data_IF_652056095316
#
_entry.id   IF_652056095316
#
_cell.length_a   1.000
_cell.length_b   1.000
_cell.length_c   1.000
_cell.angle_alpha   90.00
_cell.angle_beta   90.00
_cell.angle_gamma   90.00
#
_symmetry.space_group_name_H-M   'P 1'
#
loop_
_entity.id
_entity.type
_entity.pdbx_description
1 polymer ?
#
# COMPACT_ATOMS: atom_id res chain seq x y z
N UNK A 1 -18.55 -2.64 -27.83
CA UNK A 1 -17.70 -3.22 -27.21
C UNK A 1 -16.81 -4.03 -28.05
N UNK A 2 -15.19 -2.97 -28.07
CA UNK A 2 -14.18 -3.80 -29.03
C UNK A 2 -13.68 -4.99 -28.11
N UNK A 3 -13.90 -6.25 -28.88
CA UNK A 3 -13.69 -7.51 -28.11
C UNK A 3 -12.16 -7.58 -28.44
N UNK A 4 -11.03 -8.04 -27.30
CA UNK A 4 -10.21 -7.88 -27.48
C UNK A 4 -9.19 -9.20 -28.68
N UNK A 5 -8.01 -8.85 -29.50
CA UNK A 5 -7.96 -9.05 -30.42
C UNK A 5 -7.40 -10.86 -29.61
N UNK A 6 -7.68 -11.72 -30.71
CA UNK A 6 -6.74 -13.58 -30.24
C UNK A 6 -5.35 -13.15 -29.75
N UNK A 7 -4.74 -12.30 -30.12
CA UNK A 7 -3.28 -12.15 -29.90
C UNK A 7 -3.24 -11.31 -27.92
N UNK A 8 -4.09 -10.18 -28.15
CA UNK A 8 -4.27 -9.54 -26.69
C UNK A 8 -4.79 -10.43 -25.51
N UNK A 9 -6.02 -11.39 -25.96
CA UNK A 9 -6.34 -11.92 -25.00
C UNK A 9 -5.22 -13.46 -24.88
N UNK A 10 -4.40 -13.90 -25.57
CA UNK A 10 -3.11 -14.87 -25.73
C UNK A 10 -2.12 -14.07 -24.81
N UNK A 11 -1.80 -12.78 -24.70
CA UNK A 11 -1.26 -12.19 -24.02
C UNK A 11 -1.35 -11.85 -22.41
N UNK A 12 -2.52 -11.56 -22.20
CA UNK A 12 -3.20 -11.45 -21.22
C UNK A 12 -3.26 -12.79 -20.27
N UNK A 13 -3.33 -13.84 -21.17
CA UNK A 13 -2.80 -15.27 -20.08
C UNK A 13 -1.46 -15.79 -19.90
N UNK A 14 -0.88 -15.29 -20.60
CA UNK A 14 0.57 -15.52 -20.87
C UNK A 14 0.96 -14.91 -19.26
N UNK A 15 0.53 -13.91 -19.37
CA UNK A 15 0.80 -12.63 -18.29
C UNK A 15 0.36 -13.24 -16.42
N UNK A 16 -0.85 -13.88 -16.78
CA UNK A 16 -0.98 -14.27 -15.78
C UNK A 16 0.09 -15.55 -14.77
N UNK A 17 0.84 -15.17 -13.60
CA UNK A 17 1.34 -16.32 -13.44
C UNK A 17 0.39 -17.41 -12.93
N UNK A 18 1.42 -18.96 -13.27
CA UNK A 18 0.08 -20.28 -13.70
C UNK A 18 -0.87 -20.67 -12.77
N UNK A 19 -1.02 -19.82 -11.35
CA UNK A 19 -1.77 -20.14 -10.41
C UNK A 19 -2.57 -19.21 -10.12
N UNK A 20 -2.36 -17.97 -10.67
CA UNK A 20 -3.03 -16.43 -10.56
C UNK A 20 -3.96 -16.04 -11.22
N UNK A 21 -5.02 -17.17 -12.12
CA UNK A 21 -6.30 -16.50 -12.73
C UNK A 21 -7.85 -15.80 -12.11
N UNK A 22 -8.06 -15.37 -12.61
CA UNK A 22 -9.89 -14.74 -12.34
C UNK A 22 -10.39 -15.87 -11.87
N UNK A 23 -11.00 -15.63 -10.31
CA UNK A 23 -11.56 -16.95 -9.78
C UNK A 23 -12.64 -15.98 -9.41
N UNK A 24 -13.91 -16.96 -9.45
CA UNK A 24 -15.02 -17.02 -8.63
C UNK A 24 -14.66 -17.50 -7.08
N UNK A 25 -15.38 -16.39 -6.25
CA UNK A 25 -14.71 -16.91 -5.18
C UNK A 25 -16.09 -17.20 -4.20
N UNK A 26 -17.31 -16.50 -4.41
CA UNK A 26 -18.45 -16.82 -4.32
C UNK A 26 -19.43 -16.50 -4.69
N UNK A 27 -20.54 -17.02 -5.19
CA UNK A 27 -21.93 -16.42 -6.05
C UNK A 27 -21.70 -14.98 -6.59
N UNK A 28 -21.87 -14.71 -7.41
CA UNK A 28 -21.39 -13.46 -7.79
C UNK A 28 -20.14 -12.46 -7.34
N UNK A 29 -19.27 -13.13 -6.67
CA UNK A 29 -17.92 -12.58 -6.34
C UNK A 29 -16.48 -13.10 -6.94
N UNK A 30 -15.93 -12.17 -7.60
CA UNK A 30 -14.76 -12.58 -8.35
C UNK A 30 -13.31 -11.87 -7.92
N UNK A 31 -12.38 -12.38 -8.03
CA UNK A 31 -11.54 -11.83 -7.40
C UNK A 31 -10.26 -12.05 -9.31
N UNK A 32 -10.12 -10.67 -9.30
CA UNK A 32 -9.29 -10.74 -10.82
C UNK A 32 -8.15 -9.95 -10.36
N UNK A 33 -7.10 -10.85 -10.62
CA UNK A 33 -5.80 -10.47 -9.85
C UNK A 33 -5.20 -9.74 -11.48
N UNK A 34 -4.83 -8.31 -10.98
CA UNK A 34 -4.02 -7.55 -12.20
C UNK A 34 -2.45 -7.97 -11.93
N UNK A 35 -1.53 -7.96 -13.41
CA UNK A 35 -0.23 -8.17 -13.11
C UNK A 35 0.53 -6.98 -12.99
N UNK A 36 1.29 -6.69 -11.89
CA UNK A 36 2.25 -6.21 -11.55
C UNK A 36 3.97 -6.10 -11.81
N UNK A 37 4.18 -4.75 -12.36
CA UNK A 37 5.62 -4.94 -12.51
C UNK A 37 6.19 -5.38 -11.79
N UNK A 38 6.30 -5.58 -9.96
CA UNK A 38 6.79 -5.69 -8.99
C UNK A 38 7.31 -6.79 -8.72
N UNK A 39 8.08 -7.21 -7.88
CA UNK A 39 7.67 -8.17 -6.56
C UNK A 39 6.98 -9.07 -5.99
N UNK A 40 5.76 -7.74 -5.86
CA UNK A 40 4.35 -8.32 -5.49
C UNK A 40 3.28 -8.75 -6.86
N UNK A 41 3.89 -9.25 -8.02
CA UNK A 41 3.51 -9.99 -9.13
C UNK A 41 2.19 -9.45 -9.70
N UNK A 42 1.04 -9.22 -8.64
CA UNK A 42 -0.37 -8.79 -9.25
C UNK A 42 -0.82 -8.30 -7.48
N UNK A 43 -1.70 -6.97 -7.99
CA UNK A 43 -3.03 -6.82 -6.99
C UNK A 43 -4.14 -7.43 -7.80
N UNK A 44 -5.10 -7.73 -6.31
CA UNK A 44 -6.54 -8.29 -6.61
C UNK A 44 -7.31 -7.01 -6.27
N UNK A 45 -8.61 -6.95 -7.84
CA UNK A 45 -9.63 -6.47 -8.20
C UNK A 45 -10.88 -7.14 -7.21
N UNK A 46 -11.58 -7.33 -6.71
CA UNK A 46 -12.79 -7.48 -6.68
C UNK A 46 -13.92 -7.16 -7.47
N UNK A 47 -14.64 -8.04 -8.10
CA UNK A 47 -16.31 -7.96 -8.31
C UNK A 47 -17.27 -8.67 -8.38
N UNK A 48 -17.93 -7.62 -7.99
CA UNK A 48 -19.25 -7.89 -6.86
C UNK A 48 -20.82 -7.51 -7.88
N UNK A 49 -21.40 -8.62 -8.06
CA UNK A 49 -22.79 -8.26 -8.37
C UNK A 49 -24.02 -8.60 -7.63
N UNK A 50 -25.11 -8.25 -8.23
CA UNK A 50 -26.92 -8.17 -7.45
C UNK A 50 -27.32 -9.31 -8.71
N UNK A 51 -28.75 -9.69 -8.27
CA UNK A 51 -29.28 -10.46 -8.98
C UNK A 51 -30.02 -9.55 -10.38
N UNK A 52 -29.90 -7.82 -10.33
CA UNK A 52 -30.72 -7.32 -11.37
C UNK A 52 -29.64 -7.16 -12.40
N UNK A 53 -28.57 -7.55 -12.15
CA UNK A 53 -27.20 -7.58 -12.71
C UNK A 53 -26.18 -6.50 -12.66
N UNK A 54 -26.37 -5.21 -11.84
CA UNK A 54 -25.70 -4.52 -11.32
C UNK A 54 -24.22 -5.02 -10.86
N UNK A 55 -23.06 -4.37 -11.03
CA UNK A 55 -21.01 -4.66 -10.49
C UNK A 55 -21.04 -3.80 -10.00
N UNK A 56 -20.21 -3.80 -9.41
CA UNK A 56 -19.38 -3.24 -8.68
C UNK A 56 -18.21 -3.85 -8.54
N UNK A 57 -17.20 -3.09 -8.58
CA UNK A 57 -15.33 -3.20 -8.85
C UNK A 57 -14.56 -2.46 -7.38
N UNK A 58 -14.26 -3.18 -7.00
CA UNK A 58 -13.36 -2.96 -5.88
C UNK A 58 -11.95 -2.76 -5.89
N UNK A 59 -11.68 -1.87 -6.10
CA UNK A 59 -9.94 -1.39 -6.39
C UNK A 59 -10.15 -1.99 -8.18
N UNK A 60 -8.87 -0.82 -8.80
CA UNK A 60 -8.78 -0.56 -10.27
C UNK A 60 -7.33 -0.68 -10.50
N UNK A 61 -6.38 -1.47 -10.38
CA UNK A 61 -5.26 -1.79 -11.04
C UNK A 61 -4.32 -0.33 -11.18
N UNK A 62 -3.21 -0.65 -11.60
CA UNK A 62 -1.98 0.43 -11.76
C UNK A 62 -1.77 1.20 -12.95
N UNK A 63 -2.87 0.91 -13.69
CA UNK A 63 -3.08 1.78 -15.13
C UNK A 63 -2.09 1.21 -16.52
N UNK A 64 -1.42 0.20 -16.38
CA UNK A 64 -0.69 -0.23 -17.60
C UNK A 64 -1.97 -1.04 -18.43
N UNK A 65 -1.22 -1.08 -19.74
CA UNK A 65 -1.90 -1.47 -20.67
C UNK A 65 -2.58 -3.27 -20.71
N UNK A 66 -1.33 -3.94 -19.96
CA UNK A 66 -1.60 -5.30 -19.33
C UNK A 66 -2.45 -5.04 -18.74
N UNK A 67 -3.07 -4.21 -17.62
CA UNK A 67 -3.63 -4.24 -16.26
C UNK A 67 -5.13 -4.41 -16.91
N UNK A 68 -4.90 -3.04 -17.85
CA UNK A 68 -6.59 -3.06 -18.74
C UNK A 68 -6.83 -4.48 -19.24
N UNK A 69 -6.05 -4.67 -19.88
CA UNK A 69 -6.37 -6.20 -20.82
C UNK A 69 -6.59 -7.16 -20.07
N UNK A 70 -5.82 -7.64 -18.81
CA UNK A 70 -6.69 -8.50 -17.62
C UNK A 70 -7.38 -8.36 -17.06
N UNK A 71 -8.31 -6.82 -16.73
CA UNK A 71 -9.49 -6.72 -16.06
C UNK A 71 -10.30 -7.26 -17.02
N UNK A 72 -10.43 -6.57 -18.04
CA UNK A 72 -11.27 -7.01 -19.35
C UNK A 72 -11.25 -8.63 -19.51
N UNK A 73 -10.55 -9.25 -19.63
CA UNK A 73 -10.80 -10.92 -19.56
C UNK A 73 -10.91 -11.47 -18.51
N UNK A 74 -11.07 -10.59 -17.31
CA UNK A 74 -11.41 -11.01 -16.23
C UNK A 74 -13.07 -10.93 -15.80
N UNK A 75 -13.03 -9.36 -16.41
CA UNK A 75 -14.47 -9.31 -16.96
C UNK A 75 -15.60 -9.99 -17.72
N UNK A 76 -14.62 -10.65 -18.79
CA UNK A 76 -15.33 -11.15 -20.00
C UNK A 76 -15.61 -12.60 -18.95
N UNK A 77 -14.57 -13.22 -18.79
CA UNK A 77 -15.00 -14.51 -17.60
C UNK A 77 -16.19 -14.91 -16.42
N UNK A 78 -16.63 -13.67 -16.41
CA UNK A 78 -17.12 -13.66 -14.86
C UNK A 78 -18.80 -12.98 -16.14
N UNK A 79 -18.86 -12.82 -17.32
CA UNK A 79 -19.78 -12.64 -18.05
C UNK A 79 -19.85 -11.29 -18.43
N UNK A 80 -19.34 -10.06 -17.64
CA UNK A 80 -19.81 -8.96 -17.53
C UNK A 80 -18.84 -8.11 -18.48
N UNK A 81 -19.49 -7.27 -18.89
CA UNK A 81 -19.28 -5.58 -19.71
C UNK A 81 -18.53 -4.83 -18.83
N UNK A 82 -17.72 -3.98 -19.42
CA UNK A 82 -17.47 -3.04 -18.46
C UNK A 82 -18.13 -1.77 -17.93
N UNK A 83 -18.94 -1.75 -18.81
CA UNK A 83 -20.49 -0.78 -19.23
C UNK A 83 -21.59 -1.16 -17.89
N UNK A 84 -21.51 -2.20 -17.72
CA UNK A 84 -22.50 -2.54 -16.53
C UNK A 84 -21.70 -2.29 -15.50
N UNK A 85 -20.57 -2.03 -15.15
CA UNK A 85 -20.19 -1.42 -13.57
C UNK A 85 -21.41 -0.33 -13.16
N UNK A 86 -21.82 -0.34 -11.94
CA UNK A 86 -22.48 0.67 -11.27
C UNK A 86 -21.93 1.24 -10.21
N UNK A 87 -20.93 0.87 -9.79
CA UNK A 87 -19.59 1.62 -8.78
C UNK A 87 -18.59 0.96 -9.01
N UNK A 88 -17.35 1.91 -8.88
CA UNK A 88 -16.58 1.55 -8.41
C UNK A 88 -16.04 2.33 -7.25
N UNK A 89 -15.02 0.88 -6.34
CA UNK A 89 -14.91 1.14 -4.90
C UNK A 89 -13.34 1.22 -4.66
N UNK A 90 -12.93 2.43 -4.16
CA UNK A 90 -11.18 2.34 -4.09
C UNK A 90 -10.87 2.13 -2.59
N UNK A 91 -10.18 1.07 -1.82
CA UNK A 91 -9.72 0.94 -0.83
C UNK A 91 -8.29 1.92 -0.33
N UNK A 92 -7.76 2.59 -1.07
CA UNK A 92 -6.93 3.75 -0.43
C UNK A 92 -6.04 3.83 -2.00
N UNK A 93 -5.47 4.75 -1.93
CA UNK A 93 -4.69 5.87 -2.89
C UNK A 93 -3.28 5.96 -3.29
N UNK A 94 -2.97 4.24 -3.54
CA UNK A 94 -2.02 3.53 -4.17
C UNK A 94 -2.30 3.53 -5.34
N UNK A 95 -1.04 3.71 -6.50
CA UNK A 95 -1.35 3.61 -7.93
C UNK A 95 -1.94 2.37 -8.54
N UNK A 96 -1.22 1.34 -8.01
CA UNK A 96 -1.66 -0.16 -8.28
C UNK A 96 -3.57 -0.70 -7.59
N UNK A 97 -4.27 0.54 -6.71
CA UNK A 97 -5.44 -0.12 -6.63
C UNK A 97 -6.11 1.19 -7.16
N UNK A 98 -6.17 2.49 -7.59
CA UNK A 98 -6.81 3.18 -8.48
C UNK A 98 -6.59 3.68 -9.77
N UNK A 99 -5.13 2.77 -10.74
CA UNK A 99 -4.75 3.71 -12.03
C UNK A 99 -5.89 3.62 -13.21
N UNK A 100 -6.50 2.53 -13.14
CA UNK A 100 -8.11 2.67 -14.30
C UNK A 100 -9.14 3.21 -13.52
N UNK A 101 -9.38 3.65 -12.67
CA UNK A 101 -10.58 4.02 -11.81
C UNK A 101 -11.12 5.37 -12.65
N UNK A 102 -10.05 6.32 -13.76
CA UNK A 102 -10.99 7.36 -14.20
C UNK A 102 -11.20 6.55 -15.90
N UNK A 103 -10.90 5.82 -16.39
CA UNK A 103 -11.06 5.06 -17.67
C UNK A 103 -12.16 3.97 -16.87
N UNK A 104 -12.68 3.58 -16.53
CA UNK A 104 -13.62 2.79 -15.38
C UNK A 104 -14.76 3.64 -15.48
N UNK A 105 -14.50 4.45 -14.86
CA UNK A 105 -15.99 5.50 -14.75
C UNK A 105 -16.45 5.95 -15.94
N UNK A 106 -15.36 6.53 -17.04
CA UNK A 106 -15.44 7.10 -18.51
C UNK A 106 -16.15 6.09 -19.06
N UNK A 107 -16.22 4.87 -18.95
CA UNK A 107 -16.66 3.86 -19.49
C UNK A 107 -18.57 3.30 -19.20
N UNK A 108 -18.31 3.23 -17.95
CA UNK A 108 -19.87 2.67 -17.29
C UNK A 108 -19.94 4.11 -16.88
N UNK A 109 -19.54 4.94 -16.33
CA UNK A 109 -20.51 6.22 -16.04
C UNK A 109 -20.84 5.79 -14.30
N UNK A 110 -20.04 4.55 -13.96
CA UNK A 110 -20.16 4.39 -12.47
C UNK A 110 -19.54 5.67 -11.81
N UNK A 111 -20.18 5.94 -10.54
CA UNK A 111 -20.18 6.51 -9.53
C UNK A 111 -18.36 5.80 -9.23
N UNK A 112 -17.57 6.84 -8.52
CA UNK A 112 -16.54 6.40 -7.65
C UNK A 112 -16.44 6.57 -6.13
N UNK A 113 -16.21 5.54 -5.22
CA UNK A 113 -16.38 5.82 -3.99
C UNK A 113 -14.88 5.86 -3.55
N UNK A 114 -14.70 6.56 -2.40
CA UNK A 114 -13.18 6.29 -1.16
C UNK A 114 -14.03 7.29 0.14
N UNK A 115 -12.74 6.50 0.86
CA UNK A 115 -12.74 7.74 2.09
C UNK A 115 -12.48 8.91 2.01
N UNK A 116 -13.21 9.70 3.14
CA UNK A 116 -12.95 11.03 2.83
C UNK A 116 -11.19 11.71 3.34
N UNK A 117 -10.97 12.61 2.42
CA UNK A 117 -9.25 12.76 2.79
C UNK A 117 -8.20 11.82 1.79
N UNK A 118 -9.21 10.51 1.61
CA UNK A 118 -7.93 9.46 1.06
C UNK A 118 -8.09 10.49 -0.81
N UNK A 119 -9.06 11.03 -1.34
CA UNK A 119 -9.62 11.77 -3.12
C UNK A 119 -8.50 12.96 -2.87
N UNK A 120 -8.18 13.55 -1.79
CA UNK A 120 -7.30 14.48 -1.94
C UNK A 120 -6.19 14.39 -2.05
N UNK A 121 -5.92 13.24 -0.93
CA UNK A 121 -4.86 12.93 -1.05
C UNK A 121 -4.20 11.82 -2.56
N UNK A 122 -5.11 11.22 -3.17
CA UNK A 122 -4.83 10.75 -4.65
C UNK A 122 -4.41 11.77 -5.55
N UNK A 123 -5.51 12.78 -5.55
CA UNK A 123 -5.35 13.64 -6.65
C UNK A 123 -3.44 15.07 -6.13
N UNK A 124 -3.06 15.10 -4.72
CA UNK A 124 -1.73 15.82 -4.28
C UNK A 124 -0.81 14.63 -4.79
N UNK A 125 -0.74 13.57 -4.76
CA UNK A 125 0.21 12.73 -5.25
C UNK A 125 0.19 12.02 -6.69
N UNK A 126 -0.98 11.71 -7.10
CA UNK A 126 -0.66 11.00 -8.71
C UNK A 126 -1.60 11.85 -9.49
N UNK A 127 -1.99 12.85 -9.20
CA UNK A 127 -2.88 13.73 -10.16
C UNK A 127 -1.74 15.16 -10.31
N UNK A 128 -2.08 15.74 -11.40
CA UNK A 128 -1.42 17.24 -12.07
C UNK A 128 -0.55 17.91 -10.95
N UNK A 129 -0.91 17.77 -9.71
CA UNK A 129 -0.13 18.44 -8.13
C UNK A 129 0.67 17.69 -7.92
N UNK A 130 1.46 16.98 -8.22
CA UNK A 130 2.18 15.77 -7.74
C UNK A 130 3.95 15.88 -7.74
N UNK A 131 4.03 17.29 -8.41
CA UNK A 131 5.27 18.13 -8.64
C UNK A 131 5.61 18.02 -7.20
N UNK A 132 4.92 19.29 -6.61
CA UNK A 132 5.40 19.79 -5.31
C UNK A 132 5.20 18.36 -3.96
N UNK A 133 4.62 17.66 -3.88
CA UNK A 133 4.16 16.58 -3.72
C UNK A 133 5.72 15.69 -3.47
N UNK A 134 6.06 15.59 -5.04
CA UNK A 134 7.25 14.79 -5.29
C UNK A 134 8.69 15.51 -4.58
N UNK A 135 8.63 16.84 -4.99
CA UNK A 135 9.75 17.69 -4.04
C UNK A 135 10.18 17.32 -2.58
N UNK A 136 8.65 17.68 -1.74
CA UNK A 136 8.89 17.65 -0.69
C UNK A 136 9.55 16.26 0.15
N UNK A 137 8.76 14.71 -0.82
CA UNK A 137 9.37 13.66 -0.75
C UNK A 137 10.91 13.34 -0.84
N UNK A 138 11.25 13.94 -1.83
CA UNK A 138 12.63 14.56 -2.00
C UNK A 138 13.92 14.96 -0.71
N UNK A 139 13.19 15.99 -0.32
CA UNK A 139 13.33 17.22 0.41
C UNK A 139 13.92 16.39 1.75
N UNK A 140 12.47 15.75 2.55
CA UNK A 140 12.87 14.87 3.32
C UNK A 140 13.47 13.79 3.62
N UNK A 141 13.49 13.44 2.53
CA UNK A 141 14.73 12.23 2.50
C UNK A 141 15.72 12.34 2.38
N UNK A 142 16.58 14.05 1.20
CA UNK A 142 17.62 14.54 1.77
C UNK A 142 18.03 14.34 3.49
N UNK A 143 17.04 15.30 4.43
CA UNK A 143 16.78 15.45 5.65
C UNK A 143 17.33 14.25 6.15
N UNK A 144 16.72 13.12 5.59
CA UNK A 144 17.07 12.07 6.44
C UNK A 144 18.61 11.26 6.16
N UNK A 145 19.45 11.60 5.33
CA UNK A 145 20.49 11.22 4.56
C UNK A 145 20.18 10.28 3.32
N UNK A 146 19.39 10.52 2.50
CA UNK A 146 19.10 9.83 1.37
C UNK A 146 19.04 11.14 0.42
N UNK A 147 19.98 11.35 -0.20
CA UNK A 147 19.76 12.46 -1.67
C UNK A 147 19.81 11.74 -2.58
N UNK A 148 18.54 11.54 -3.55
CA UNK A 148 17.27 11.30 -4.95
C UNK A 148 17.34 12.23 -6.01
N UNK A 149 18.15 11.61 -7.22
CA UNK A 149 18.04 12.70 -7.98
C UNK A 149 16.27 12.77 -8.11
N UNK A 150 16.10 14.01 -8.26
CA UNK A 150 14.27 14.21 -8.85
C UNK A 150 14.11 13.46 -9.51
N UNK A 151 14.35 13.35 -11.13
CA UNK A 151 14.09 13.03 -11.60
C UNK A 151 13.96 10.72 -11.23
N UNK A 152 14.69 10.89 -10.31
CA UNK A 152 14.60 9.34 -10.04
C UNK A 152 13.52 9.02 -8.58
N UNK A 153 12.99 9.89 -8.08
CA UNK A 153 11.95 10.10 -6.75
C UNK A 153 10.58 9.99 -7.67
N UNK A 154 10.28 10.36 -8.67
CA UNK A 154 9.30 10.29 -9.56
C UNK A 154 8.68 8.87 -8.99
N UNK A 155 7.67 9.00 -8.49
CA UNK A 155 6.92 7.83 -8.18
C UNK A 155 6.23 6.58 -9.72
N UNK A 156 5.42 7.99 -10.03
CA UNK A 156 5.80 7.17 -11.78
C UNK A 156 6.94 6.58 -12.74
N UNK A 157 7.76 7.10 -12.06
CA UNK A 157 8.71 6.20 -12.81
C UNK A 157 9.27 5.09 -12.31
N UNK A 158 9.48 5.19 -11.16
CA UNK A 158 10.00 4.42 -10.06
C UNK A 158 9.21 2.99 -9.53
N UNK A 159 7.68 3.40 -9.83
CA UNK A 159 6.41 2.34 -9.87
C UNK A 159 7.28 0.99 -10.22
N UNK A 160 8.07 1.11 -11.03
CA UNK A 160 8.84 0.17 -12.29
C UNK A 160 10.08 -0.21 -12.09
N UNK A 161 11.07 0.30 -11.28
CA UNK A 161 12.04 -0.26 -11.81
C UNK A 161 12.75 -1.26 -10.28
N UNK A 162 11.99 -2.24 -9.79
CA UNK A 162 12.40 -3.56 -9.72
C UNK A 162 12.48 -4.43 -10.35
N UNK A 163 13.53 -4.72 -10.50
CA UNK A 163 14.72 -5.82 -10.63
C UNK A 163 15.60 -5.76 -11.42
N UNK A 164 17.13 -5.71 -10.98
CA UNK A 164 18.29 -6.09 -11.90
C UNK A 164 17.98 -7.31 -11.56
N UNK A 165 18.23 -7.75 -13.16
CA UNK A 165 17.86 -8.95 -14.09
C UNK A 165 19.35 -8.83 -14.27
N UNK A 166 20.29 -9.87 -13.77
CA UNK A 166 21.90 -9.71 -14.37
C UNK A 166 21.96 -10.04 -15.61
N UNK A 167 20.97 -10.19 -17.02
CA UNK A 167 20.99 -10.65 -17.68
C UNK A 167 20.77 -9.61 -19.25
N UNK A 168 21.29 -9.33 -20.53
CA UNK A 168 21.03 -8.28 -21.49
C UNK A 168 19.78 -8.12 -21.72
N UNK A 169 19.22 -8.91 -21.79
CA UNK A 169 17.62 -9.00 -22.60
C UNK A 169 16.56 -8.66 -21.20
N UNK A 170 16.78 -8.75 -19.86
CA UNK A 170 16.18 -8.74 -18.72
C UNK A 170 16.19 -7.10 -18.62
N UNK A 171 17.02 -6.62 -19.10
CA UNK A 171 17.20 -5.15 -19.02
C UNK A 171 16.83 -4.21 -20.11
N UNK A 172 16.74 -4.83 -21.45
CA UNK A 172 15.91 -4.40 -22.40
C UNK A 172 14.35 -4.30 -22.46
N UNK A 173 13.70 -5.75 -21.35
CA UNK A 173 12.64 -5.66 -21.33
C UNK A 173 12.09 -4.86 -19.93
N UNK A 174 13.22 -4.02 -19.18
CA UNK A 174 12.94 -3.47 -17.87
C UNK A 174 13.09 -2.06 -18.53
N UNK A 175 13.53 -1.60 -19.83
CA UNK A 175 13.87 -0.32 -20.35
C UNK A 175 12.46 -0.12 -21.17
N UNK A 176 11.95 -1.29 -22.68
CA UNK A 176 10.33 -1.32 -22.41
C UNK A 176 9.47 -0.73 -22.01
N UNK A 177 9.70 -1.60 -20.71
CA UNK A 177 8.56 -1.84 -19.47
C UNK A 177 8.57 -0.14 -19.17
N UNK A 178 9.90 0.45 -18.73
CA UNK A 178 9.98 1.54 -18.12
C UNK A 178 9.68 2.90 -19.19
N UNK A 179 9.70 2.26 -20.20
CA UNK A 179 9.31 3.67 -21.38
C UNK A 179 7.80 3.45 -21.44
N UNK A 180 7.15 2.00 -21.67
CA UNK A 180 5.39 1.95 -21.70
C UNK A 180 5.61 2.52 -20.02
N UNK A 181 5.59 2.81 -19.24
CA UNK A 181 5.10 3.37 -17.87
C UNK A 181 5.30 4.67 -17.84
N UNK A 182 6.35 5.07 -18.15
CA UNK A 182 7.00 6.59 -17.96
C UNK A 182 5.65 6.80 -18.97
N UNK A 183 5.07 6.83 -20.01
CA UNK A 183 3.64 7.02 -20.84
C UNK A 183 2.60 5.85 -20.29
N UNK A 184 1.99 5.75 -19.63
CA UNK A 184 0.72 4.59 -19.23
C UNK A 184 -0.23 5.07 -19.81
N UNK A 185 -0.62 4.44 -20.68
CA UNK A 185 -1.93 4.67 -21.66
C UNK A 185 -3.00 4.91 -20.74
N UNK A 186 -2.93 4.16 -19.90
CA UNK A 186 -3.96 3.73 -18.97
C UNK A 186 -4.22 4.37 -17.35
N UNK A 187 -2.96 4.93 -17.24
CA UNK A 187 -3.12 5.29 -15.92
C UNK A 187 -3.94 7.10 -15.84
N UNK A 188 -5.16 6.93 -15.30
CA UNK A 188 -6.54 7.55 -15.28
C UNK A 188 -7.22 7.70 -14.20
N UNK A 189 -7.48 8.73 -13.21
CA UNK A 189 -7.89 9.07 -11.86
C UNK A 189 -9.65 9.61 -12.89
N UNK A 190 -10.82 9.86 -11.40
CA UNK A 190 -11.84 10.48 -11.94
C UNK A 190 -11.16 11.81 -12.18
N UNK A 191 -12.55 12.76 -12.72
CA UNK A 191 -12.10 14.25 -12.35
C UNK A 191 -12.30 14.67 -11.20
N UNK A 192 -11.49 15.87 -10.77
CA UNK A 192 -11.50 16.03 -9.17
C UNK A 192 -12.63 16.48 -8.30
N UNK A 193 -13.29 16.05 -8.02
CA UNK A 193 -14.85 16.75 -6.99
C UNK A 193 -15.73 15.50 -7.56
N UNK A 194 -15.33 14.68 -8.53
CA UNK A 194 -16.53 13.55 -8.70
C UNK A 194 -16.50 12.14 -7.37
N UNK A 195 -15.31 12.02 -6.86
CA UNK A 195 -15.55 10.65 -6.01
C UNK A 195 -16.34 11.09 -5.02
N UNK A 196 -17.09 10.21 -4.71
CA UNK A 196 -18.05 10.06 -3.55
C UNK A 196 -17.34 9.85 -2.48
N UNK A 197 -17.34 10.66 -1.09
CA UNK A 197 -16.78 10.59 -0.13
C UNK A 197 -17.73 9.76 1.15
N UNK A 198 -17.05 8.40 1.33
CA UNK A 198 -16.97 7.49 2.83
C UNK A 198 -16.38 7.83 3.97
N UNK A 199 -17.02 7.86 4.83
CA UNK A 199 -17.07 7.97 6.66
C UNK A 199 -16.56 6.45 6.79
N UNK A 200 -16.06 6.12 8.02
CA UNK A 200 -15.91 5.17 8.74
C UNK A 200 -16.77 4.79 9.61
N UNK A 201 -17.32 3.75 9.54
CA UNK A 201 -18.85 3.11 10.13
C UNK A 201 -19.77 2.91 8.85
N UNK A 202 -19.69 3.93 7.80
CA UNK A 202 -20.84 3.62 6.67
C UNK A 202 -21.15 2.37 6.33
N UNK A 203 -22.25 2.26 5.60
CA UNK A 203 -22.45 1.16 5.34
C UNK A 203 -22.93 1.19 3.52
N UNK A 204 -22.23 0.73 2.52
CA UNK A 204 -21.84 0.60 1.41
C UNK A 204 -22.79 -0.46 0.99
N UNK A 205 -23.81 -0.78 -0.15
CA UNK A 205 -23.86 -2.03 -1.08
C UNK A 205 -23.10 -2.10 -1.97
N UNK A 206 -22.40 -3.37 -1.81
CA UNK A 206 -22.10 -4.06 -3.08
C UNK A 206 -22.96 -5.08 -3.46
N UNK A 207 -23.05 -5.23 -4.99
CA UNK A 207 -23.80 -6.16 -5.47
C UNK A 207 -25.33 -6.08 -4.49
N UNK A 208 -25.76 -7.80 -4.07
CA UNK A 208 -26.75 -7.65 -2.85
C UNK A 208 -26.26 -7.81 -1.44
N UNK A 209 -25.36 -7.20 -1.34
CA UNK A 209 -24.77 -7.54 0.01
C UNK A 209 -24.31 -5.46 0.42
N UNK A 210 -24.14 -6.02 2.05
CA UNK A 210 -24.45 -4.51 2.78
C UNK A 210 -22.70 -5.19 3.43
N UNK A 211 -22.18 -3.98 3.18
CA UNK A 211 -20.77 -4.18 3.92
C UNK A 211 -20.32 -2.64 4.70
N UNK A 212 -19.82 -3.03 6.16
CA UNK A 212 -19.53 -1.80 6.48
C UNK A 212 -18.20 -1.33 6.15
N UNK A 213 -18.20 0.01 6.24
CA UNK A 213 -16.68 0.65 5.96
C UNK A 213 -15.93 1.21 7.68
N UNK A 214 -14.84 0.37 7.32
CA UNK A 214 -13.77 0.47 8.14
C UNK A 214 -12.69 1.35 8.13
N UNK A 215 -12.19 1.86 8.47
CA UNK A 215 -11.26 2.89 8.77
C UNK A 215 -9.41 2.08 9.36
N UNK A 216 -8.95 2.31 8.56
CA UNK A 216 -8.19 1.38 9.37
C UNK A 216 -6.24 2.10 8.64
N UNK A 217 -5.95 3.27 9.15
CA UNK A 217 -4.90 3.57 9.11
C UNK A 217 -3.60 3.17 9.34
N UNK A 218 -2.55 3.69 8.74
CA UNK A 218 -1.44 2.83 8.63
C UNK A 218 -0.75 2.65 7.43
N UNK A 219 -1.02 1.70 6.30
CA UNK A 219 -0.31 1.40 5.35
C UNK A 219 -0.80 2.98 4.21
N UNK A 220 -1.87 3.42 4.26
CA UNK A 220 -2.35 4.59 3.69
C UNK A 220 -3.04 5.06 5.29
N UNK A 221 -3.09 6.82 5.07
CA UNK A 221 -3.96 7.29 6.17
C UNK A 221 -4.88 7.38 6.12
N UNK A 222 -5.33 7.07 5.46
CA UNK A 222 -7.50 6.78 4.94
C UNK A 222 -7.62 5.41 4.62
N UNK A 223 -6.83 5.01 4.16
CA UNK A 223 -7.12 3.31 3.83
C UNK A 223 -8.52 2.57 4.51
N UNK A 224 -9.27 1.94 3.93
CA UNK A 224 -10.38 1.17 4.73
C UNK A 224 -10.51 -0.68 4.07
N UNK A 225 -10.73 -0.55 4.86
CA UNK A 225 -11.68 -2.49 4.87
C UNK A 225 -12.71 -2.30 4.85
N UNK A 226 -13.53 -3.52 4.00
CA UNK A 226 -14.71 -3.57 3.86
C UNK A 226 -15.02 -4.95 4.54
N UNK A 227 -16.48 -5.10 5.77
CA UNK A 227 -16.72 -6.03 6.24
C UNK A 227 -18.39 -6.14 5.87
N UNK A 228 -18.23 -7.44 5.27
CA UNK A 228 -20.16 -8.03 5.18
C UNK A 228 -20.41 -8.86 6.50
N UNK A 229 -21.17 -8.37 6.83
CA UNK A 229 -21.75 -9.14 8.23
C UNK A 229 -21.74 -10.51 8.27
N UNK A 230 -21.48 -11.14 7.11
CA UNK A 230 -21.38 -13.20 7.24
C UNK A 230 -19.76 -13.28 7.39
N UNK A 231 -18.96 -12.41 7.30
CA UNK A 231 -17.21 -12.33 7.90
C UNK A 231 -16.92 -12.35 6.63
N UNK A 232 -17.27 -11.74 5.50
CA UNK A 232 -16.43 -11.77 3.65
C UNK A 232 -15.88 -10.21 4.44
N UNK A 233 -14.11 -10.19 4.20
CA UNK A 233 -13.74 -9.00 5.24
C UNK A 233 -12.83 -8.55 3.88
N UNK A 234 -12.94 -7.55 3.01
CA UNK A 234 -12.19 -7.14 1.87
C UNK A 234 -11.23 -5.71 2.78
N UNK A 235 -9.76 -6.32 2.33
CA UNK A 235 -8.59 -6.72 3.54
C UNK A 235 -7.74 -4.86 2.64
N UNK A 236 -8.03 -4.62 1.58
CA UNK A 236 -6.95 -4.15 0.91
C UNK A 236 -5.46 -4.27 1.11
N UNK A 237 -5.17 -3.82 1.43
CA UNK A 237 -3.40 -3.56 1.44
C UNK A 237 -3.36 -3.48 3.36
N UNK A 238 -3.99 -3.86 4.20
CA UNK A 238 -4.11 -3.40 5.78
C UNK A 238 -3.50 -4.72 6.27
N UNK A 239 -4.23 -5.93 5.58
CA UNK A 239 -3.90 -7.26 6.22
C UNK A 239 -3.70 -7.99 4.65
N UNK A 240 -2.32 -8.47 4.38
CA UNK A 240 -1.62 -9.17 3.50
C UNK A 240 -1.32 -10.71 3.70
N UNK A 241 -2.08 -11.73 2.91
CA UNK A 241 -1.42 -13.06 3.72
C UNK A 241 0.71 -13.64 3.97
N UNK A 242 1.07 -13.43 3.14
CA UNK A 242 2.08 -13.63 3.30
C UNK A 242 3.58 -12.51 3.49
N UNK A 243 3.27 -11.39 3.18
CA UNK A 243 4.49 -10.27 3.32
C UNK A 243 3.65 -9.16 4.52
N UNK A 244 4.08 -8.18 4.87
CA UNK A 244 4.39 -7.10 5.45
C UNK A 244 3.71 -6.38 4.54
N UNK A 245 2.96 -5.18 4.78
CA UNK A 245 2.66 -4.12 3.87
C UNK A 245 3.35 -3.15 4.32
N UNK A 246 4.00 -2.16 3.20
CA UNK A 246 5.05 -1.29 4.05
C UNK A 246 4.24 -0.11 4.50
N UNK A 247 4.36 0.27 6.06
CA UNK A 247 4.14 1.32 6.95
C UNK A 247 5.46 2.41 6.56
N UNK A 248 4.98 3.41 5.90
CA UNK A 248 5.84 4.67 5.67
C UNK A 248 5.58 5.57 6.06
N UNK A 249 6.56 6.29 6.79
CA UNK A 249 6.05 8.20 7.00
C UNK A 249 6.89 8.87 5.20
N UNK A 250 6.00 9.57 5.25
CA UNK A 250 5.82 10.52 4.38
C UNK A 250 4.96 12.21 4.51
N UNK A 251 6.12 12.68 3.67
CA UNK A 251 5.55 14.04 3.62
C UNK A 251 3.55 14.85 4.01
N UNK A 252 3.14 14.98 4.83
CA UNK A 252 2.01 15.13 5.09
C UNK A 252 1.04 14.04 5.60
N UNK A 253 1.29 12.94 5.39
CA UNK A 253 1.59 11.73 6.46
C UNK A 253 0.99 12.34 7.78
N UNK A 254 -0.10 11.25 8.32
CA UNK A 254 -0.01 11.27 10.00
C UNK A 254 0.92 11.48 10.71
N UNK A 255 0.93 11.87 12.08
CA UNK A 255 2.42 11.73 12.93
C UNK A 255 3.01 10.38 13.17
N UNK A 256 1.87 9.38 13.12
CA UNK A 256 2.59 7.84 13.70
C UNK A 256 1.68 7.09 13.05
N UNK A 257 1.85 6.77 11.69
CA UNK A 257 1.71 5.46 11.13
C UNK A 257 1.79 4.56 11.90
N UNK A 258 2.76 4.10 12.59
CA UNK A 258 2.74 2.70 12.98
C UNK A 258 1.97 2.51 13.94
N UNK A 259 1.72 3.72 14.84
CA UNK A 259 1.16 3.45 16.20
C UNK A 259 -0.72 3.28 15.64
N UNK A 260 -1.26 4.02 14.24
CA UNK A 260 -2.05 4.09 13.39
C UNK A 260 -2.17 2.64 13.08
N UNK A 261 -1.47 2.04 12.13
CA UNK A 261 -1.21 0.64 12.16
C UNK A 261 -1.83 -0.35 13.64
N UNK A 262 -1.03 -0.19 14.45
CA UNK A 262 -1.28 -0.79 15.74
C UNK A 262 -2.86 -0.98 15.99
N UNK A 263 -3.31 0.24 15.83
CA UNK A 263 -4.41 0.56 16.75
C UNK A 263 -5.26 0.05 15.49
N UNK A 264 -4.80 0.06 14.30
CA UNK A 264 -5.77 -0.84 13.09
C UNK A 264 -6.06 -1.94 13.20
N UNK A 265 -4.68 -2.89 13.19
CA UNK A 265 -4.95 -3.99 13.11
C UNK A 265 -5.81 -4.50 14.88
N UNK A 266 -5.65 -4.33 15.76
CA UNK A 266 -6.25 -4.39 16.79
C UNK A 266 -7.61 -4.16 16.59
N UNK A 267 -8.31 -2.83 16.11
CA UNK A 267 -9.81 -2.92 15.26
C UNK A 267 -10.43 -3.81 14.63
N UNK A 268 -9.90 -4.38 13.99
CA UNK A 268 -10.12 -5.86 13.25
C UNK A 268 -10.42 -7.04 13.31
N UNK A 269 -8.89 -7.24 14.28
CA UNK A 269 -8.53 -8.48 14.82
C UNK A 269 -9.38 -9.20 14.99
N UNK A 270 -10.63 -9.32 16.11
CA UNK A 270 -11.28 -9.76 16.67
C UNK A 270 -13.13 -9.53 15.72
N UNK A 271 -13.06 -9.01 14.22
CA UNK A 271 -14.10 -8.96 13.59
C UNK A 271 -14.53 -10.56 13.10
N UNK A 272 -15.83 -11.02 12.79
CA UNK A 272 -15.69 -12.25 12.45
C UNK A 272 -15.60 -12.34 10.94
N UNK A 273 -14.11 -12.53 10.91
CA UNK A 273 -14.15 -12.67 8.95
C UNK A 273 -13.60 -14.08 8.68
N UNK A 274 -14.27 -14.96 7.85
CA UNK A 274 -14.68 -16.06 7.50
C UNK A 274 -13.85 -16.16 6.42
N UNK A 275 -13.46 -15.18 5.78
CA UNK A 275 -12.72 -14.88 4.24
C UNK A 275 -12.38 -13.68 4.31
N UNK A 276 -11.01 -13.58 4.47
CA UNK A 276 -9.78 -12.10 4.24
C UNK A 276 -9.44 -11.91 2.65
N UNK A 277 -10.36 -10.97 2.22
CA UNK A 277 -9.66 -10.72 0.48
C UNK A 277 -8.89 -9.72 0.10
N UNK A 278 -7.28 -9.87 0.29
CA UNK A 278 -6.16 -9.02 0.52
C UNK A 278 -6.54 -8.95 -0.79
N UNK A 279 -5.46 -7.19 -0.44
CA UNK A 279 -5.03 -6.55 -2.13
C UNK A 279 -4.24 -7.12 -3.09
N UNK A 280 -2.96 -7.82 -2.51
CA UNK A 280 -2.25 -8.82 -2.95
C UNK A 280 -2.24 -10.20 -2.14
N UNK A 281 -1.92 -10.82 -3.23
CA UNK A 281 -1.66 -13.01 -2.74
C UNK A 281 -2.88 -13.42 -2.66
N UNK A 282 -3.21 -14.51 -2.39
CA UNK A 282 -3.97 -15.46 -1.92
C UNK A 282 -5.22 -15.04 -1.21
N UNK A 283 -6.94 -15.14 -1.42
CA UNK A 283 -7.47 -15.16 0.08
C UNK A 283 -6.94 -16.31 1.27
N UNK A 284 -7.49 -15.86 2.17
CA UNK A 284 -7.21 -16.84 3.29
C UNK A 284 -7.96 -16.21 4.49
N UNK A 285 -8.27 -17.21 5.60
CA UNK A 285 -8.89 -17.03 6.56
C UNK A 285 -8.26 -17.13 7.74
N UNK A 286 -8.13 -17.26 9.18
CA UNK A 286 -7.24 -16.81 10.21
C UNK A 286 -6.76 -15.51 10.34
N UNK A 287 -7.74 -14.24 9.93
CA UNK A 287 -7.19 -12.74 10.41
C UNK A 287 -6.65 -12.60 11.56
N UNK A 288 -7.62 -13.00 12.83
CA UNK A 288 -6.53 -12.81 14.25
C UNK A 288 -5.29 -12.58 14.40
N UNK A 289 -4.82 -14.49 13.74
CA UNK A 289 -3.67 -15.00 13.84
C UNK A 289 -2.43 -13.88 12.88
N UNK A 290 -2.96 -13.52 11.50
CA UNK A 290 -2.50 -13.06 10.65
C UNK A 290 -2.11 -11.52 11.32
N UNK A 291 -3.66 -10.69 11.77
CA UNK A 291 -2.76 -9.24 12.68
C UNK A 291 -2.09 -9.67 13.62
N UNK A 292 -2.31 -10.82 14.73
CA UNK A 292 -1.26 -10.87 15.45
C UNK A 292 0.52 -11.03 15.14
N UNK A 293 0.50 -11.83 14.04
CA UNK A 293 2.17 -11.40 13.32
C UNK A 293 2.39 -10.82 12.26
N UNK A 294 1.20 -10.12 12.09
CA UNK A 294 2.03 -8.71 11.46
C UNK A 294 2.07 -7.72 12.49
N UNK A 295 1.40 -7.69 13.61
CA UNK A 295 2.12 -6.60 15.20
C UNK A 295 3.81 -7.15 15.69
N UNK A 296 3.57 -8.41 15.66
CA UNK A 296 4.66 -8.93 16.12
C UNK A 296 6.16 -8.63 15.39
N UNK A 297 5.35 -9.08 13.93
CA UNK A 297 7.06 -8.34 13.07
C UNK A 297 7.32 -6.64 13.03
N UNK A 298 6.35 -6.07 13.24
CA UNK A 298 6.79 -4.58 13.83
C UNK A 298 7.54 -4.20 14.80
N UNK A 299 6.61 -5.01 15.85
CA UNK A 299 7.47 -5.05 17.54
C UNK A 299 8.66 -5.43 17.34
N UNK A 300 8.79 -6.76 16.51
CA UNK A 300 10.75 -6.90 16.47
C UNK A 300 11.62 -5.73 15.70
N UNK A 301 11.26 -5.43 14.63
CA UNK A 301 11.74 -4.13 13.64
C UNK A 301 11.72 -2.93 14.57
N UNK A 302 11.28 -3.20 15.09
CA UNK A 302 10.79 -1.43 16.24
C UNK A 302 12.26 -1.77 17.16
N UNK A 303 12.44 -2.92 17.66
CA UNK A 303 13.57 -3.51 18.95
C UNK A 303 14.70 -3.50 17.87
N UNK A 304 15.00 -4.11 16.76
CA UNK A 304 16.02 -3.89 16.30
C UNK A 304 16.54 -2.62 15.60
N UNK A 305 15.87 -1.68 15.29
CA UNK A 305 16.04 -0.05 14.71
C UNK A 305 16.25 0.42 16.12
N UNK A 306 15.63 0.31 17.46
CA UNK A 306 16.22 0.91 18.48
C UNK A 306 17.85 0.64 19.15
N UNK A 307 18.08 -0.73 18.64
CA UNK A 307 19.56 -1.34 18.92
C UNK A 307 20.49 -0.83 18.09
N UNK A 308 20.32 -0.69 16.86
CA UNK A 308 20.66 -0.10 15.89
C UNK A 308 20.99 1.68 16.03
N UNK A 309 20.74 2.10 16.98
CA UNK A 309 20.47 3.41 17.60
C UNK A 309 21.31 3.59 18.76
N UNK A 310 21.15 2.47 19.69
CA UNK A 310 21.76 2.16 20.90
C UNK A 310 23.27 1.92 20.72
N UNK A 311 23.78 1.07 19.51
CA UNK A 311 25.02 0.90 19.14
C UNK A 311 25.63 2.19 19.03
N UNK A 312 25.44 3.24 18.10
CA UNK A 312 25.55 4.39 17.58
C UNK A 312 25.19 5.90 18.57
N UNK A 313 25.69 5.75 19.77
CA UNK A 313 25.53 6.62 20.55
C UNK A 313 25.75 8.11 19.82
N UNK A 314 26.59 8.48 19.64
CA UNK A 314 27.09 9.56 18.53
C UNK A 314 25.96 10.37 17.55
N UNK A 315 24.90 9.27 17.17
CA UNK A 315 23.86 9.44 16.61
C UNK A 315 24.14 8.86 14.77
N UNK A 316 22.96 8.58 14.46
CA UNK A 316 22.96 8.18 12.90
C UNK A 316 22.31 8.31 11.97
N UNK A 317 22.06 8.54 10.75
CA UNK A 317 20.72 8.88 9.87
C UNK A 317 19.57 7.85 9.77
N UNK A 318 18.65 8.10 9.68
CA UNK A 318 17.38 7.36 8.87
C UNK A 318 18.04 6.48 8.20
N UNK A 319 18.55 6.42 7.18
CA UNK A 319 19.48 6.38 6.07
C UNK A 319 20.19 4.93 6.13
N UNK A 320 21.19 5.34 7.30
CA UNK A 320 22.28 4.45 7.72
C UNK A 320 21.62 3.11 8.60
N UNK A 321 20.67 3.63 9.31
CA UNK A 321 19.51 2.71 10.01
C UNK A 321 19.17 1.72 8.82
N UNK A 322 18.23 2.11 7.86
CA UNK A 322 17.67 1.25 7.44
C UNK A 322 18.80 0.40 6.03
N UNK A 323 19.93 1.15 5.81
CA UNK A 323 20.93 0.12 5.00
C UNK A 323 21.45 -0.93 5.60
N UNK A 324 21.51 -0.58 7.30
CA UNK A 324 21.89 -1.49 8.20
C UNK A 324 20.85 -2.77 8.30
N UNK A 325 19.60 -2.21 8.22
CA UNK A 325 18.07 -3.51 8.72
C UNK A 325 18.02 -3.80 7.40
N UNK A 326 18.57 -3.41 6.24
CA UNK A 326 17.68 -3.90 5.16
C UNK A 326 19.17 -4.34 4.32
N UNK A 327 20.15 -4.01 4.45
CA UNK A 327 21.66 -4.63 3.95
C UNK A 327 21.64 -4.59 2.55
N UNK A 328 21.65 -5.69 1.76
CA UNK A 328 21.78 -6.21 0.17
C UNK A 328 20.58 -6.39 -0.26
N UNK A 329 19.39 -6.29 0.61
CA UNK A 329 17.87 -5.99 0.22
C UNK A 329 17.73 -4.42 -0.96
N UNK A 330 18.26 -3.54 -0.91
CA UNK A 330 18.22 -2.80 -1.23
C UNK A 330 19.09 -2.25 -2.90
N UNK A 331 18.31 -2.98 -3.37
CA UNK A 331 18.84 -2.27 -5.24
C UNK A 331 18.98 -1.94 -5.56
N UNK A 332 17.59 -1.13 -5.42
CA UNK A 332 16.97 -0.50 -6.44
C UNK A 332 16.82 1.16 -5.65
N UNK A 333 16.62 2.16 -6.38
CA UNK A 333 15.93 3.12 -5.88
C UNK A 333 14.86 3.23 -5.07
N UNK A 334 13.73 2.68 -5.69
CA UNK A 334 12.50 1.99 -4.77
C UNK A 334 12.81 1.14 -3.45
N UNK A 335 13.52 0.65 -3.67
CA UNK A 335 13.59 -0.39 -2.19
C UNK A 335 14.27 0.77 -1.59
N UNK A 336 15.65 1.16 -1.71
CA UNK A 336 15.77 2.28 -0.39
C UNK A 336 14.37 3.83 -0.10
N UNK A 337 13.77 3.82 -1.07
CA UNK A 337 12.81 4.83 -0.36
C UNK A 337 11.69 4.12 0.10
N UNK A 338 11.26 2.90 0.21
CA UNK A 338 10.18 2.26 0.87
C UNK A 338 10.96 1.90 2.23
N UNK A 339 12.26 1.66 1.98
CA UNK A 339 13.24 1.16 3.19
C UNK A 339 13.09 2.45 4.34
N UNK A 340 13.42 3.85 3.48
CA UNK A 340 13.78 4.61 4.61
C UNK A 340 12.02 4.80 4.84
N UNK A 341 11.86 5.11 4.90
CA UNK A 341 10.06 5.37 4.65
C UNK A 341 9.80 4.54 5.61
N UNK A 342 9.81 3.29 5.63
CA UNK A 342 9.62 2.63 6.77
C UNK A 342 9.86 2.56 8.11
N UNK A 343 11.63 3.03 7.90
CA UNK A 343 12.81 3.07 8.85
C UNK A 343 12.06 4.49 9.44
N UNK A 344 11.66 5.47 9.03
CA UNK A 344 11.02 6.52 9.38
C UNK A 344 9.66 6.86 10.32
N UNK A 345 8.82 5.58 10.14
CA UNK A 345 7.85 5.13 10.72
C UNK A 345 8.20 4.77 11.94
N UNK A 346 9.11 3.74 12.00
CA UNK A 346 9.35 3.18 13.48
C UNK A 346 10.35 4.11 13.84
N UNK A 347 11.51 4.96 13.51
CA UNK A 347 12.08 5.94 13.87
C UNK A 347 11.01 6.74 14.68
N UNK A 348 10.20 7.06 14.23
CA UNK A 348 9.06 7.93 14.89
C UNK A 348 7.76 7.43 15.97
N UNK A 349 7.53 6.58 15.32
CA UNK A 349 7.00 5.31 16.89
C UNK A 349 8.04 5.57 17.81
N UNK A 350 8.99 5.40 18.10
CA UNK A 350 9.78 5.22 19.03
C UNK A 350 10.20 6.55 19.68
N UNK A 351 10.40 7.77 19.19
CA UNK A 351 10.72 8.55 19.19
C UNK A 351 9.48 9.63 20.02
N UNK A 352 8.03 9.33 19.53
CA UNK A 352 7.03 9.87 20.19
C UNK A 352 7.08 9.00 21.50
N UNK A 353 7.08 7.62 22.00
CA UNK A 353 7.28 7.36 22.83
C UNK A 353 8.57 7.35 23.99
N UNK A 354 9.29 8.39 23.29
CA UNK A 354 10.76 8.54 24.20
C UNK A 354 11.59 7.46 24.14
N UNK A 355 11.69 6.81 22.90
CA UNK A 355 12.19 5.83 23.29
C UNK A 355 14.11 6.20 22.11
N UNK A 356 14.00 7.12 21.70
CA UNK A 356 15.01 7.50 20.41
C UNK A 356 14.62 8.72 20.52
N UNK A 357 15.81 9.49 20.53
CA UNK A 357 15.84 10.88 20.53
C UNK A 357 16.29 11.31 18.71
N UNK A 358 15.83 12.43 18.58
CA UNK A 358 16.02 13.17 17.13
C UNK A 358 16.75 14.65 17.01
N UNK A 359 18.02 14.46 16.71
CA UNK A 359 18.93 15.61 16.62
C UNK A 359 19.08 16.35 14.86
N UNK A 360 19.10 17.23 14.81
CA UNK A 360 19.32 18.26 13.64
C UNK A 360 20.93 18.69 13.45
N UNK A 361 22.03 17.77 13.19
CA UNK A 361 23.55 18.23 12.67
C UNK A 361 23.43 18.57 11.75
N UNK A 362 23.89 19.74 11.17
CA UNK A 362 23.75 20.63 10.02
C UNK A 362 22.44 20.56 9.34
N UNK A 363 21.83 19.92 7.85
CA UNK A 363 20.78 19.95 7.19
C UNK A 363 20.21 18.45 7.66
N UNK A 364 20.78 17.54 8.50
CA UNK A 364 20.66 15.96 8.39
C UNK A 364 19.93 15.96 10.26
N UNK A 365 18.79 15.31 9.69
CA UNK A 365 18.31 14.61 11.36
C UNK A 365 19.22 13.05 11.59
N UNK A 366 20.19 13.51 12.57
CA UNK A 366 20.19 11.85 13.25
C UNK A 366 19.21 11.84 14.40
N UNK A 367 19.28 10.16 14.56
CA UNK A 367 18.69 9.37 15.55
C UNK A 367 19.95 9.30 16.63
N UNK A 368 20.04 9.33 18.15
CA UNK A 368 20.28 9.35 19.26
C UNK A 368 19.12 7.72 20.24
N UNK A 369 20.35 7.44 21.11
CA UNK A 369 19.38 7.08 22.30
C UNK A 369 18.51 7.61 23.10
N UNK A 370 17.69 7.32 24.03
CA UNK A 370 16.81 8.16 24.57
C UNK A 370 18.38 8.10 25.58
N UNK A 371 17.51 9.87 26.55
CA UNK A 371 18.95 10.39 27.70
C UNK A 371 18.18 9.21 28.60
N UNK A 372 19.26 8.69 29.25
CA UNK A 372 19.37 7.93 30.29
C UNK A 372 18.25 9.05 31.32
N UNK A 373 17.48 8.38 32.19
CA UNK A 373 16.50 8.89 32.84
C UNK A 373 17.17 8.80 33.94
N UNK A 374 17.71 9.75 34.32
CA UNK A 374 18.67 9.64 36.04
C UNK A 374 17.68 10.00 37.15
N UNK A 375 16.44 10.06 36.87
CA UNK A 375 15.34 9.64 37.88
C UNK A 375 15.39 8.44 38.59
N UNK A 376 15.46 7.17 37.44
CA UNK A 376 15.66 5.63 37.96
C UNK A 376 17.07 4.92 38.62
N UNK A 377 17.96 5.92 38.14
CA UNK A 377 19.19 5.23 39.01
C UNK A 377 19.60 5.71 40.46
N UNK A 378 18.04 6.71 40.88
CA UNK A 378 18.38 6.87 42.10
C UNK A 378 17.31 6.01 43.31
N UNK A 379 16.32 5.07 42.65
CA UNK A 379 15.78 4.19 43.73
C UNK A 379 16.29 2.48 44.18
N UNK A 380 17.38 2.18 42.86
CA UNK A 380 18.25 1.30 43.52
C UNK A 380 19.13 1.36 44.32
N UNK A 381 19.66 2.45 44.95
CA UNK A 381 21.00 2.62 45.77
C UNK A 381 20.14 2.62 47.19
N UNK A 382 18.91 2.93 47.48
CA UNK A 382 18.18 2.93 48.68
C UNK A 382 17.82 1.52 49.24
N UNK A 383 17.40 0.74 48.59
CA UNK A 383 17.15 -0.51 49.52
C UNK A 383 18.47 -0.93 50.15
N UNK A 384 19.72 -0.90 49.95
CA UNK A 384 20.84 -1.62 50.43
C UNK A 384 21.70 -0.94 51.70
N UNK A 385 21.10 -0.43 52.20
CA UNK A 385 21.46 0.54 53.31
C UNK A 385 19.89 0.52 54.88
N UNK A 386 19.81 -1.04 55.15
CA UNK A 386 19.59 -0.91 56.83
C UNK A 386 20.10 -2.03 57.36
N UNK A 387 20.37 -2.18 58.53
CA UNK A 387 21.12 -3.34 59.20
C UNK A 387 20.59 -4.31 59.43
#
# INVERSE_FOLDING_TARGET
>A
VQQLSPEDAQAARDVFPRNDAPTQMEERIWRIPLPLPFALRSVNVYLIGDDAGHWTLVDAGLGLARDEAALRLGLEQAGVPMEALSAIVLTHAHPDHIGLSGLLREASGAPVYMLAQEDERMYRVWGELSGPALRAIVGMFAKHGLTLDASAADPRVTAVAGSDGQNGQDRQRHEETNRAIARPHGFSLPPIGSVQTLNDGDTLTLGRWSYQVIWTPGHSDYHMCLLRSDGFFIAGDHILPAITPNIGLFPNSRPDPLGDYYASLQRVRDRPARIVAPGHGLPFAALAERADALREHHIERSAAIRALVEAAPAGQTANDIASALFGERLRTVDDRRFALAETLAHLEYLRLRGQVQMERVAAVYHYLPAALDASRATVSKRDSMEP
#
